data_IF_374160187116
#
_entry.id   IF_374160187116
#
_cell.length_a   1.000
_cell.length_b   1.000
_cell.length_c   1.000
_cell.angle_alpha   90.00
_cell.angle_beta   90.00
_cell.angle_gamma   90.00
#
_symmetry.space_group_name_H-M   'P 1'
#
loop_
_entity.id
_entity.type
_entity.pdbx_description
1 polymer ?
#
# COMPACT_ATOMS: atom_id res chain seq x y z
N UNK A 1 13.09 -2.37 4.65
CA UNK A 1 11.39 -3.31 5.73
C UNK A 1 10.59 -2.67 4.84
N UNK A 2 9.01 -2.34 5.28
CA UNK A 2 8.51 -1.47 4.39
C UNK A 2 6.66 -1.49 5.14
N UNK A 3 5.95 -0.88 4.64
CA UNK A 3 4.65 -0.98 5.15
C UNK A 3 3.48 -0.62 3.88
N UNK A 4 2.74 -1.51 4.13
CA UNK A 4 1.58 -1.21 3.02
C UNK A 4 0.13 -0.84 3.46
N UNK A 5 -0.25 0.32 3.42
CA UNK A 5 -1.86 0.08 3.35
C UNK A 5 -2.77 0.20 2.36
N UNK A 6 -3.48 -0.28 2.73
CA UNK A 6 -4.52 -0.71 1.55
C UNK A 6 -5.89 -0.62 2.20
N UNK A 7 -6.52 0.20 1.22
CA UNK A 7 -8.15 0.37 1.16
C UNK A 7 -8.66 -0.18 0.08
N UNK A 8 -9.81 -0.92 0.10
CA UNK A 8 -10.37 -1.56 -0.71
C UNK A 8 -12.00 -1.50 -1.12
N UNK A 9 -12.01 -0.71 -2.03
CA UNK A 9 -13.62 -0.35 -2.25
C UNK A 9 -13.92 -1.32 -3.49
N UNK A 10 -15.01 -2.05 -2.86
CA UNK A 10 -15.51 -3.00 -3.98
C UNK A 10 -16.79 -2.49 -4.84
N UNK A 11 -17.26 -1.02 -4.61
CA UNK A 11 -18.83 -0.82 -4.67
C UNK A 11 -17.88 -0.31 -6.24
N UNK A 12 -16.70 0.67 -5.84
CA UNK A 12 -16.67 1.16 -6.92
C UNK A 12 -15.02 0.67 -7.77
N UNK A 13 -15.04 -0.52 -7.67
CA UNK A 13 -13.94 -1.39 -8.09
C UNK A 13 -12.26 -0.51 -7.99
N UNK A 14 -12.36 -0.57 -7.01
CA UNK A 14 -10.95 0.64 -6.64
C UNK A 14 -10.27 0.37 -5.86
N UNK A 15 -8.72 -0.62 -5.79
CA UNK A 15 -7.76 -0.69 -4.50
C UNK A 15 -6.91 0.14 -4.68
N UNK A 16 -7.07 1.46 -3.04
CA UNK A 16 -6.33 2.82 -3.12
C UNK A 16 -5.31 1.71 -2.07
N UNK A 17 -4.21 2.66 -2.35
CA UNK A 17 -2.69 1.78 -1.63
C UNK A 17 -1.98 3.46 -1.00
N UNK A 18 -1.15 3.04 0.05
CA UNK A 18 0.35 3.71 0.02
C UNK A 18 0.90 2.60 0.62
N UNK A 19 2.37 3.27 -0.13
CA UNK A 19 3.31 2.05 0.07
C UNK A 19 4.95 3.21 0.36
N UNK A 20 5.17 2.58 1.46
CA UNK A 20 6.79 3.31 1.89
C UNK A 20 7.81 1.90 2.16
N UNK A 21 8.65 2.07 1.56
CA UNK A 21 9.63 1.40 1.45
C UNK A 21 11.02 1.93 1.73
N UNK A 22 11.84 1.53 2.84
CA UNK A 22 13.40 1.74 3.24
C UNK A 22 14.10 0.74 3.26
N UNK A 23 15.04 0.97 2.91
CA UNK A 23 16.59 0.16 2.47
C UNK A 23 16.60 -0.58 1.72
N UNK A 24 15.80 -0.53 0.68
CA UNK A 24 16.16 -1.39 -0.90
C UNK A 24 17.49 -1.32 -1.56
N UNK A 25 18.10 -0.11 -0.97
CA UNK A 25 19.47 -0.04 -1.91
C UNK A 25 19.50 -0.36 -3.04
N UNK A 26 18.42 -0.20 -4.29
CA UNK A 26 18.05 0.26 -5.19
C UNK A 26 16.81 0.79 -5.49
N UNK A 27 16.55 1.20 -6.85
CA UNK A 27 15.31 1.84 -7.15
C UNK A 27 14.01 0.54 -7.47
N UNK A 28 12.78 0.59 -6.71
CA UNK A 28 12.14 -0.15 -7.07
C UNK A 28 11.41 0.04 -8.31
N UNK A 29 11.24 -1.00 -8.94
CA UNK A 29 10.89 -1.16 -10.47
C UNK A 29 8.82 -1.67 -10.44
N UNK A 30 8.88 -2.43 -9.72
CA UNK A 30 7.79 -2.81 -9.72
C UNK A 30 6.87 -2.95 -7.97
N UNK A 31 5.42 -2.98 -7.91
CA UNK A 31 4.72 -3.57 -6.40
C UNK A 31 3.54 -3.85 -6.75
N UNK A 32 3.45 -5.11 -5.86
CA UNK A 32 2.44 -5.95 -7.09
C UNK A 32 1.42 -6.39 -5.49
N UNK A 33 0.06 -6.58 -5.76
CA UNK A 33 -0.49 -7.85 -4.99
C UNK A 33 -0.81 -9.22 -5.69
N UNK A 34 -0.12 -9.98 -4.63
CA UNK A 34 -0.06 -11.88 -4.89
C UNK A 34 -0.82 -12.36 -4.09
N UNK A 35 -1.95 -13.13 -4.73
CA UNK A 35 -2.72 -14.34 -4.02
C UNK A 35 -1.32 -15.62 -3.30
N UNK A 36 -1.32 -15.61 -2.11
CA UNK A 36 -0.72 -16.37 -1.87
C UNK A 36 -0.71 -16.18 0.02
N UNK A 37 -0.65 -17.45 0.58
CA UNK A 37 -0.31 -17.40 1.89
C UNK A 37 1.33 -17.14 2.22
N UNK A 38 1.33 -16.87 3.44
CA UNK A 38 2.46 -16.14 3.96
C UNK A 38 3.85 -17.60 3.96
N UNK A 39 4.38 -17.52 3.52
CA UNK A 39 5.57 -18.39 2.90
C UNK A 39 5.06 -19.13 1.79
N UNK A 40 4.20 -18.89 0.94
CA UNK A 40 3.82 -19.43 -0.50
C UNK A 40 4.22 -18.52 -1.28
N UNK A 41 4.67 -18.24 -2.25
CA UNK A 41 4.95 -17.77 -3.39
C UNK A 41 3.24 -17.85 -4.48
N UNK A 42 3.22 -17.13 -5.25
CA UNK A 42 2.27 -17.10 -5.89
C UNK A 42 1.56 -15.90 -7.30
N UNK A 43 0.76 -16.05 -7.77
CA UNK A 43 0.16 -15.39 -8.95
C UNK A 43 0.16 -13.72 -8.51
N UNK A 44 0.48 -12.55 -9.58
CA UNK A 44 0.41 -11.16 -9.21
C UNK A 44 -1.53 -11.05 -9.65
N UNK A 45 -1.89 -10.87 -8.42
CA UNK A 45 -3.49 -10.05 -9.29
C UNK A 45 -3.98 -8.67 -8.79
N UNK A 46 -2.92 -7.74 -8.42
CA UNK A 46 -3.24 -6.84 -8.56
C UNK A 46 -2.21 -5.39 -8.85
N UNK A 47 -1.66 -4.88 -10.19
CA UNK A 47 -0.53 -4.07 -10.26
C UNK A 47 -0.97 -2.64 -9.45
N UNK A 48 0.27 -2.35 -8.74
CA UNK A 48 0.08 -1.45 -8.09
C UNK A 48 1.68 -0.72 -8.62
N UNK A 49 1.33 1.28 -8.23
CA UNK A 49 1.97 2.15 -8.83
C UNK A 49 3.69 1.77 -8.32
N UNK A 50 4.75 1.84 -8.53
CA UNK A 50 6.22 1.01 -7.86
C UNK A 50 6.79 2.46 -7.11
N UNK A 51 6.96 2.49 -5.91
CA UNK A 51 7.65 3.66 -5.24
C UNK A 51 8.71 4.08 -5.84
N UNK A 52 8.60 5.69 -5.07
CA UNK A 52 9.82 6.04 -6.03
C UNK A 52 10.87 7.06 -4.82
N UNK A 53 11.91 7.06 -4.69
CA UNK A 53 12.67 7.83 -4.11
C UNK A 53 12.05 8.89 -3.41
N UNK A 54 12.10 9.50 -2.42
CA UNK A 54 11.39 11.00 -2.24
C UNK A 54 12.60 12.02 -1.61
N UNK A 55 12.02 13.36 -2.10
CA UNK A 55 13.24 14.39 -1.93
C UNK A 55 13.68 14.47 -0.31
N UNK A 56 12.79 14.09 0.65
CA UNK A 56 13.59 13.90 2.00
C UNK A 56 14.03 12.86 2.75
N UNK A 57 14.55 11.80 1.53
CA UNK A 57 15.04 11.07 2.11
C UNK A 57 15.44 9.55 1.03
N UNK A 58 16.83 9.68 0.42
CA UNK A 58 17.31 8.71 -0.89
C UNK A 58 16.82 7.30 -0.82
N UNK A 59 17.20 7.18 1.39
CA UNK A 59 16.80 6.08 1.45
C UNK A 59 15.25 4.85 1.46
N UNK A 60 14.61 6.20 1.38
CA UNK A 60 13.06 6.59 1.44
C UNK A 60 12.02 6.04 0.09
N UNK A 61 11.42 5.03 -0.38
CA UNK A 61 10.65 5.25 -1.57
C UNK A 61 9.60 5.01 -1.42
N UNK A 62 8.60 5.79 -1.86
CA UNK A 62 7.13 6.21 -1.51
C UNK A 62 6.31 5.93 -2.79
N UNK A 63 5.09 5.30 -2.82
CA UNK A 63 3.76 5.22 -3.86
C UNK A 63 2.67 5.55 -2.79
N UNK A 64 1.43 6.35 -3.53
CA UNK A 64 -0.52 6.95 -3.39
C UNK A 64 -1.02 6.77 -4.67
N UNK A 65 -2.17 5.96 -4.31
CA UNK A 65 -2.82 6.09 -5.84
C UNK A 65 -3.83 5.21 -5.33
N UNK A 66 -5.02 5.11 -6.52
CA UNK A 66 -5.74 3.90 -6.65
C UNK A 66 -5.26 3.20 -7.92
N UNK A 67 -6.07 1.95 -7.98
CA UNK A 67 -5.88 1.20 -9.19
C UNK A 67 -7.24 0.48 -9.39
N UNK A 68 -7.79 0.02 -10.68
CA UNK A 68 -8.92 -0.90 -10.69
C UNK A 68 -8.16 -2.12 -10.61
N UNK A 69 -9.54 -2.78 -10.02
CA UNK A 69 -9.93 -4.32 -9.86
C UNK A 69 -10.87 -4.55 -9.85
N UNK A 70 -11.25 -6.05 -9.92
CA UNK A 70 -12.74 -6.53 -10.57
C UNK A 70 -13.23 -6.72 -8.71
N UNK A 71 -14.10 -6.34 -9.20
CA UNK A 71 -15.17 -6.02 -7.76
C UNK A 71 -14.95 -7.78 -6.93
N UNK A 72 -15.21 -8.84 -7.44
CA UNK A 72 -15.45 -9.81 -7.09
C UNK A 72 -13.94 -9.85 -5.99
N UNK A 73 -13.25 -9.68 -6.94
CA UNK A 73 -11.42 -9.86 -6.35
C UNK A 73 -11.38 -8.93 -5.33
N UNK A 74 -11.69 -7.57 -5.10
CA UNK A 74 -11.28 -7.24 -4.26
C UNK A 74 -12.48 -7.64 -2.76
N UNK A 75 -13.39 -7.77 -3.45
CA UNK A 75 -14.10 -8.83 -1.98
C UNK A 75 -13.41 -10.01 -1.65
N UNK A 76 -12.91 -11.09 -2.68
CA UNK A 76 -11.79 -11.93 -2.06
C UNK A 76 -10.68 -11.46 -1.21
N UNK A 77 -9.64 -10.92 -1.49
CA UNK A 77 -9.01 -9.72 -0.82
C UNK A 77 -9.95 -9.37 0.61
N UNK A 78 -10.53 -9.05 0.53
CA UNK A 78 -11.18 -8.01 2.23
C UNK A 78 -11.90 -9.23 3.13
N UNK A 79 -12.40 -10.66 2.03
CA UNK A 79 -12.79 -11.64 3.51
C UNK A 79 -11.53 -12.90 3.33
N UNK A 80 -10.29 -12.52 2.79
CA UNK A 80 -9.03 -13.69 3.29
C UNK A 80 -7.84 -12.67 3.14
N UNK A 81 -7.68 -11.40 3.95
CA UNK A 81 -6.43 -10.65 3.75
C UNK A 81 -5.09 -12.02 4.68
N UNK A 82 -5.19 -12.41 4.73
CA UNK A 82 -4.25 -13.68 5.14
C UNK A 82 -3.65 -14.53 3.51
N UNK A 83 -4.57 -14.60 2.66
CA UNK A 83 -4.51 -15.23 1.46
C UNK A 83 -3.72 -14.07 0.35
N UNK A 84 -3.19 -13.17 0.87
CA UNK A 84 -2.70 -12.03 -0.12
C UNK A 84 -1.38 -11.26 0.57
N UNK A 85 -0.63 -11.16 0.00
CA UNK A 85 0.49 -10.35 0.62
C UNK A 85 0.97 -8.76 -0.37
N UNK A 86 1.62 -8.03 -0.37
CA UNK A 86 2.15 -7.03 -1.28
C UNK A 86 3.96 -7.79 -1.24
N UNK A 87 3.96 -7.49 -2.41
CA UNK A 87 5.71 -7.46 -2.45
C UNK A 87 6.25 -6.20 -3.61
N UNK A 88 7.24 -5.83 -3.54
CA UNK A 88 8.17 -4.88 -3.75
C UNK A 88 9.33 -5.36 -4.85
N UNK A 89 9.82 -5.09 -6.07
CA UNK A 89 10.73 -5.88 -6.90
C UNK A 89 12.01 -4.78 -7.23
N UNK A 90 13.14 -4.81 -7.23
CA UNK A 90 14.19 -4.18 -8.00
C UNK A 90 14.96 -4.92 -8.91
N UNK A 91 15.72 -4.69 -9.91
CA UNK A 91 16.69 -5.07 -10.38
C UNK A 91 17.76 -6.28 -9.95
N UNK A 92 17.87 -6.25 -8.27
CA UNK A 92 18.95 -7.17 -7.62
C UNK A 92 17.87 -7.97 -7.60
N UNK A 93 16.74 -7.71 -7.05
CA UNK A 93 16.13 -9.15 -6.17
C UNK A 93 14.61 -9.32 -7.38
N UNK A 94 14.69 -9.76 -8.47
CA UNK A 94 13.36 -9.58 -9.44
C UNK A 94 12.32 -10.22 -8.76
N UNK A 95 12.82 -11.48 -7.78
CA UNK A 95 11.80 -12.28 -7.11
C UNK A 95 11.22 -11.38 -5.78
N UNK A 96 11.60 -10.64 -5.19
CA UNK A 96 11.17 -9.02 -4.44
C UNK A 96 12.47 -8.70 -3.43
N UNK A 97 11.96 -7.83 -3.31
CA UNK A 97 13.10 -7.00 -2.05
C UNK A 97 12.01 -7.06 -0.78
N UNK A 98 11.11 -7.20 -0.60
CA UNK A 98 10.28 -6.34 0.47
C UNK A 98 8.66 -7.28 -0.11
N UNK A 99 8.68 -7.95 1.91
CA UNK A 99 7.31 -8.77 1.07
C UNK A 99 6.16 -8.47 2.63
N UNK A 100 5.07 -8.02 2.57
CA UNK A 100 4.18 -8.01 3.64
C UNK A 100 2.70 -8.59 3.48
N UNK A 101 2.72 -9.83 4.19
CA UNK A 101 1.23 -10.07 4.10
C UNK A 101 0.07 -9.52 4.88
N UNK A 102 -1.04 -9.23 3.86
CA UNK A 102 -2.20 -8.30 4.40
C UNK A 102 -2.75 -8.84 5.26
N UNK A 103 -2.99 -8.09 6.38
CA UNK A 103 -3.96 -8.20 7.68
C UNK A 103 -4.87 -7.31 7.38
N UNK A 104 -6.23 -7.82 8.19
CA UNK A 104 -7.54 -6.73 8.71
C UNK A 104 -6.95 -5.70 9.39
N UNK A 105 -7.02 -4.78 9.38
CA UNK A 105 -6.95 -3.22 10.34
C UNK A 105 -8.32 -3.31 10.96
N UNK A 106 -7.89 -3.85 12.48
CA UNK A 106 -9.20 -3.92 13.00
C UNK A 106 -9.96 -2.40 13.57
N UNK A 107 -9.00 -1.12 12.98
CA UNK A 107 -9.50 0.19 13.12
C UNK A 107 -8.95 0.82 12.16
N UNK A 108 -9.78 1.88 11.17
CA UNK A 108 -9.53 2.71 10.36
C UNK A 108 -8.34 3.78 10.70
N UNK A 109 -7.33 3.63 9.69
CA UNK A 109 -6.53 4.81 10.29
C UNK A 109 -7.08 6.28 10.83
N UNK A 110 -6.47 6.97 11.91
CA UNK A 110 -7.59 8.16 12.18
C UNK A 110 -7.38 9.13 11.07
N UNK A 111 -9.04 9.73 10.44
CA UNK A 111 -9.09 10.81 9.47
C UNK A 111 -7.83 11.88 9.81
N UNK A 112 -7.26 12.69 9.05
CA UNK A 112 -6.41 13.84 9.41
C UNK A 112 -7.14 14.44 10.05
N UNK A 113 -7.86 14.96 11.22
CA UNK A 113 -8.56 16.25 11.41
C UNK A 113 -7.88 17.21 11.13
N UNK A 114 -9.04 18.11 10.29
CA UNK A 114 -8.35 19.44 10.12
C UNK A 114 -8.27 20.42 11.16
N UNK A 115 -7.48 20.75 11.60
CA UNK A 115 -7.37 21.85 12.73
C UNK A 115 -8.50 22.49 12.94
N UNK A 116 -9.61 23.00 13.23
CA UNK A 116 -10.35 23.73 13.52
C UNK A 116 -9.67 25.16 13.40
N UNK A 117 -10.16 26.11 12.65
CA UNK A 117 -9.65 27.53 12.36
C UNK A 117 -9.99 28.39 14.41
N UNK A 118 -8.56 28.47 14.63
CA UNK A 118 -9.14 29.13 15.96
C UNK A 118 -9.25 30.94 15.65
N UNK A 119 -10.43 30.89 15.64
CA UNK A 119 -11.10 32.15 15.63
C UNK A 119 -10.90 32.70 17.32
N UNK A 120 -9.78 33.56 16.89
CA UNK A 120 -9.68 35.08 18.08
C UNK A 120 -10.68 35.65 18.16
N UNK A 121 -11.25 35.79 19.01
CA UNK A 121 -12.64 36.96 19.57
C UNK A 121 -11.55 38.39 19.60
N UNK A 122 -11.54 39.31 18.07
CA UNK A 122 -11.10 40.88 18.10
C UNK A 122 -12.26 41.39 18.94
N UNK A 123 -11.73 41.10 20.30
CA UNK A 123 -12.00 42.67 21.39
C UNK A 123 -11.58 44.29 21.08
N UNK A 124 -12.59 44.81 20.48
CA UNK A 124 -12.53 46.25 21.24
C UNK A 124 -11.94 46.85 19.40
#
# INVERSE_FOLDING_TARGET
SGTALIRLNASEGLVCFKLVVTGANAPIVAAHIHRGAAGVAGPVIVPLVAPTATSADANVQQSKGCVSADPSLIREIAANPAGFYVNTHNKNFPSGVVRGQLVKLKEAPPKPTCPKPKHKPKHK
#
